data_IF_558785620331
#
_entry.id   IF_558785620331
#
_cell.length_a   1.000
_cell.length_b   1.000
_cell.length_c   1.000
_cell.angle_alpha   90.00
_cell.angle_beta   90.00
_cell.angle_gamma   90.00
#
_symmetry.space_group_name_H-M   'P 1'
#
loop_
_entity.id
_entity.type
_entity.pdbx_description
1 polymer ?
#
# COMPACT_ATOMS: atom_id res chain seq x y z
N UNK A 1 0.05 16.23 2.29
CA UNK A 1 -0.56 14.66 1.45
C UNK A 1 -1.19 14.49 0.63
N UNK A 2 -0.88 13.74 -0.30
CA UNK A 2 -1.68 13.93 -1.43
C UNK A 2 -2.98 13.17 -1.74
N UNK A 3 -4.14 13.89 -1.95
CA UNK A 3 -4.86 13.65 -2.39
C UNK A 3 -5.17 12.02 -3.44
N UNK A 4 -5.71 11.11 -3.24
CA UNK A 4 -5.51 9.91 -3.98
C UNK A 4 -6.92 9.61 -3.99
N UNK A 5 -7.66 9.59 -5.29
CA UNK A 5 -9.22 9.47 -5.60
C UNK A 5 -9.06 7.79 -6.36
N UNK A 6 -9.45 6.31 -5.65
CA UNK A 6 -9.46 5.87 -6.48
C UNK A 6 -10.22 5.21 -7.59
N UNK A 7 -9.86 5.58 -8.81
CA UNK A 7 -10.69 5.39 -10.17
C UNK A 7 -9.43 5.10 -11.13
N UNK A 8 -10.06 4.17 -11.67
CA UNK A 8 -9.01 3.45 -13.26
C UNK A 8 -8.52 2.15 -12.92
N UNK A 9 -7.69 2.11 -14.17
CA UNK A 9 -6.93 0.88 -13.71
C UNK A 9 -5.73 0.86 -12.85
N UNK A 10 -5.61 -0.01 -11.77
CA UNK A 10 -4.84 -0.14 -11.00
C UNK A 10 -4.31 -1.67 -10.58
N UNK A 11 -3.51 -2.11 -11.20
CA UNK A 11 -3.20 -3.50 -11.59
C UNK A 11 -2.14 -4.49 -10.14
N UNK A 12 -2.90 -5.28 -9.86
CA UNK A 12 -1.28 -6.03 -8.63
C UNK A 12 -0.32 -6.24 -9.57
N UNK A 13 1.21 -5.91 -8.65
CA UNK A 13 2.65 -6.35 -9.44
C UNK A 13 2.57 -7.22 -8.94
N UNK A 14 3.83 -8.22 -10.06
CA UNK A 14 4.68 -9.25 -9.06
C UNK A 14 5.62 -8.48 -8.45
N UNK A 15 6.09 -9.83 -7.43
CA UNK A 15 7.81 -9.65 -6.95
C UNK A 15 8.75 -10.43 -7.94
N UNK A 16 9.40 -9.45 -8.20
CA UNK A 16 10.45 -10.24 -9.50
C UNK A 16 11.51 -11.29 -8.64
N UNK A 17 11.54 -12.43 -9.33
CA UNK A 17 12.38 -13.40 -8.69
C UNK A 17 13.69 -13.81 -9.28
N UNK A 18 14.80 -14.33 -8.93
CA UNK A 18 15.69 -14.66 -9.66
C UNK A 18 15.45 -16.44 -10.08
N UNK A 19 16.33 -16.98 -10.41
CA UNK A 19 16.33 -18.02 -11.02
C UNK A 19 16.67 -18.96 -9.69
N UNK A 20 17.64 -18.52 -9.31
CA UNK A 20 17.32 -18.90 -7.38
C UNK A 20 16.30 -18.67 -6.53
N UNK A 21 15.36 -18.00 -6.70
CA UNK A 21 14.16 -17.42 -6.22
C UNK A 21 14.30 -16.46 -5.26
N UNK A 22 16.00 -16.10 -4.96
CA UNK A 22 16.08 -14.99 -4.34
C UNK A 22 15.13 -13.35 -5.19
N UNK A 23 14.93 -12.36 -4.27
CA UNK A 23 14.29 -11.14 -4.99
C UNK A 23 15.40 -10.75 -5.94
N UNK A 24 14.66 -10.48 -7.26
CA UNK A 24 15.31 -9.41 -8.15
C UNK A 24 14.88 -8.21 -7.98
N UNK A 25 15.39 -7.28 -7.20
CA UNK A 25 15.09 -5.99 -7.07
C UNK A 25 15.41 -5.01 -8.23
N UNK A 26 16.79 -5.15 -9.04
CA UNK A 26 17.01 -5.13 -10.37
C UNK A 26 15.99 -5.04 -11.47
N UNK A 27 15.48 -5.99 -11.93
CA UNK A 27 14.11 -5.81 -12.51
C UNK A 27 12.72 -4.41 -12.07
N UNK A 28 12.48 -4.28 -11.24
CA UNK A 28 11.34 -3.21 -10.32
C UNK A 28 11.28 -2.03 -11.24
N UNK A 29 12.74 -1.49 -11.79
CA UNK A 29 12.44 0.08 -12.70
C UNK A 29 12.21 -0.52 -13.88
N UNK A 30 12.86 -1.12 -14.66
CA UNK A 30 12.36 -1.29 -16.14
C UNK A 30 10.93 -2.34 -16.22
N UNK A 31 10.32 -2.85 -14.88
CA UNK A 31 8.95 -3.13 -15.12
C UNK A 31 8.34 -2.01 -14.76
N UNK A 32 8.59 -1.45 -13.94
CA UNK A 32 7.87 -0.08 -13.38
C UNK A 32 7.66 1.21 -15.00
N UNK A 33 8.75 0.99 -15.42
CA UNK A 33 8.63 1.94 -16.73
C UNK A 33 7.98 1.39 -18.02
N UNK A 34 8.21 0.22 -17.97
CA UNK A 34 7.00 -0.90 -18.87
C UNK A 34 5.65 -0.60 -18.67
N UNK A 35 5.09 -0.72 -17.49
CA UNK A 35 3.62 -0.38 -16.58
C UNK A 35 3.31 1.13 -17.18
N UNK A 36 4.58 1.98 -16.52
CA UNK A 36 4.17 3.57 -17.44
C UNK A 36 3.89 3.68 -19.00
N UNK A 37 4.73 3.54 -19.74
CA UNK A 37 4.65 3.39 -20.88
C UNK A 37 3.21 2.84 -21.98
N UNK A 38 2.87 1.77 -20.90
CA UNK A 38 1.59 0.96 -21.42
C UNK A 38 0.48 2.00 -20.56
N UNK A 39 0.78 2.98 -19.99
CA UNK A 39 -0.50 4.02 -20.00
C UNK A 39 -1.13 4.14 -18.51
N UNK A 40 -0.37 2.84 -17.40
CA UNK A 40 -1.04 2.77 -16.40
C UNK A 40 -0.46 3.83 -15.63
N UNK A 41 -1.39 4.17 -14.41
CA UNK A 41 -1.12 5.66 -13.95
C UNK A 41 -0.69 4.96 -12.43
N UNK A 42 -1.26 4.08 -11.87
CA UNK A 42 -1.28 3.44 -10.24
C UNK A 42 -0.77 1.99 -10.28
N UNK A 43 -0.38 1.30 -9.43
CA UNK A 43 0.16 0.23 -9.24
C UNK A 43 -0.72 -0.30 -7.69
N UNK A 44 -0.87 -1.64 -7.24
CA UNK A 44 -0.92 -2.34 -6.11
C UNK A 44 0.56 -2.81 -6.15
N UNK A 45 1.37 -2.79 -4.98
CA UNK A 45 2.48 -3.28 -4.66
C UNK A 45 2.13 -4.25 -3.30
N UNK A 46 2.42 -5.45 -2.94
CA UNK A 46 2.48 -6.10 -2.15
C UNK A 46 1.61 -6.90 -1.69
N UNK A 47 0.61 -6.63 -2.75
CA UNK A 47 -1.20 -7.93 -2.70
C UNK A 47 -0.56 -9.19 -2.84
N UNK A 48 -1.68 -9.94 -3.17
CA UNK A 48 -1.49 -11.52 -3.12
C UNK A 48 -0.81 -11.99 -4.63
N UNK A 49 -1.08 -11.42 -5.81
CA UNK A 49 -0.32 -11.43 -6.94
C UNK A 49 0.82 -10.93 -6.67
N UNK A 50 1.91 -10.51 -5.55
CA UNK A 50 2.93 -10.10 -5.30
C UNK A 50 3.55 -11.03 -4.79
N UNK A 51 2.77 -12.23 -3.84
CA UNK A 51 3.29 -13.15 -3.29
C UNK A 51 3.79 -12.58 -1.71
N UNK A 52 2.96 -11.35 -1.93
CA UNK A 52 3.59 -10.49 -0.30
C UNK A 52 4.10 -11.54 1.01
N UNK A 53 2.82 -11.71 1.16
CA UNK A 53 2.75 -12.59 2.24
C UNK A 53 4.03 -14.06 2.36
N UNK A 54 4.40 -14.31 1.62
CA UNK A 54 5.47 -15.86 1.42
C UNK A 54 7.24 -14.62 1.80
N UNK A 55 7.17 -13.12 1.77
CA UNK A 55 8.31 -13.35 2.09
C UNK A 55 8.69 -12.59 3.26
N UNK A 56 9.96 -12.42 3.96
CA UNK A 56 10.49 -11.42 5.38
C UNK A 56 9.71 -10.41 5.37
N UNK A 57 10.07 -10.05 6.36
CA UNK A 57 8.94 -8.43 6.74
C UNK A 57 10.49 -7.49 6.36
N UNK A 58 11.87 -7.58 6.02
CA UNK A 58 13.05 -7.17 5.77
C UNK A 58 12.98 -7.09 4.40
N UNK A 59 12.57 -7.89 3.28
CA UNK A 59 12.34 -7.97 2.46
C UNK A 59 10.87 -7.23 1.51
N UNK A 60 9.82 -7.53 2.17
CA UNK A 60 8.89 -6.75 2.44
C UNK A 60 9.12 -5.40 1.97
N UNK A 61 9.98 -4.58 2.94
CA UNK A 61 10.31 -3.47 2.97
C UNK A 61 11.19 -2.82 1.19
N UNK A 62 12.10 -3.50 1.45
CA UNK A 62 13.05 -3.69 0.01
C UNK A 62 12.41 -3.21 -0.59
N UNK A 63 11.25 -4.42 -1.13
CA UNK A 63 10.09 -4.43 -2.54
C UNK A 63 9.43 -2.96 -2.67
N UNK A 64 9.01 -2.51 -1.59
CA UNK A 64 8.63 -1.21 -1.35
C UNK A 64 9.03 -0.09 -1.65
N UNK A 65 9.95 -0.19 -0.96
CA UNK A 65 11.15 0.71 -1.35
C UNK A 65 11.87 1.07 -2.96
N UNK A 66 12.22 0.03 -3.33
CA UNK A 66 12.41 -0.29 -5.14
C UNK A 66 11.67 0.38 -5.32
N UNK A 67 9.87 0.25 -5.30
CA UNK A 67 8.85 -0.07 -5.97
C UNK A 67 8.43 1.72 -5.97
N UNK A 68 8.57 2.20 -5.06
CA UNK A 68 8.34 4.06 -4.68
C UNK A 68 9.53 4.49 -5.13
N UNK A 69 10.68 4.17 -5.07
CA UNK A 69 11.54 5.19 -5.94
C UNK A 69 11.44 4.81 -7.31
N UNK A 70 10.55 3.55 -7.99
CA UNK A 70 10.48 3.53 -9.48
C UNK A 70 9.41 4.16 -9.92
N UNK A 71 8.73 4.29 -8.69
CA UNK A 71 7.65 5.44 -8.99
C UNK A 71 7.68 6.87 -9.17
N UNK A 72 8.41 7.14 -8.00
CA UNK A 72 9.32 8.71 -8.30
C UNK A 72 9.56 8.99 -9.72
N UNK A 73 10.44 7.88 -10.51
CA UNK A 73 11.05 8.54 -11.86
C UNK A 73 10.12 7.98 -13.47
N UNK A 74 8.68 6.89 -12.80
CA UNK A 74 8.00 6.87 -13.77
C UNK A 74 6.98 7.47 -13.96
N UNK A 75 6.52 8.33 -12.61
CA UNK A 75 5.39 9.34 -12.50
C UNK A 75 3.87 8.04 -11.75
N UNK A 76 3.99 6.91 -11.59
CA UNK A 76 3.44 5.79 -10.71
C UNK A 76 3.23 5.96 -9.68
N UNK A 77 1.79 6.36 -9.33
CA UNK A 77 1.24 6.31 -8.30
C UNK A 77 1.21 5.08 -7.23
N UNK A 78 2.51 5.08 -6.70
CA UNK A 78 2.37 3.78 -5.78
C UNK A 78 1.44 3.33 -4.61
N UNK A 79 0.61 2.45 -4.34
CA UNK A 79 -0.25 2.01 -3.33
C UNK A 79 0.48 0.90 -2.88
N UNK A 80 0.42 0.69 -1.52
CA UNK A 80 1.04 -0.49 -0.70
C UNK A 80 0.29 -1.34 0.10
N UNK A 81 0.05 -2.74 -0.12
CA UNK A 81 -0.74 -3.74 0.69
C UNK A 81 0.69 -3.64 2.17
N UNK A 82 0.22 -3.48 3.03
CA UNK A 82 0.99 -3.46 4.88
C UNK A 82 -0.30 -4.31 5.72
N UNK A 83 -0.80 -4.81 5.08
CA UNK A 83 -2.12 -6.05 5.82
C UNK A 83 -0.92 -7.88 5.73
N UNK A 84 -1.13 -8.02 7.14
CA UNK A 84 -0.91 -9.58 7.04
C UNK A 84 -1.02 -10.57 8.78
N UNK A 85 -0.76 -11.28 8.88
CA UNK A 85 -1.08 -12.36 9.76
C UNK A 85 -1.30 -11.87 11.17
N UNK A 86 0.44 -11.71 11.21
CA UNK A 86 1.28 -11.59 12.63
C UNK A 86 0.74 -9.62 12.71
N UNK A 87 0.11 -9.30 13.57
CA UNK A 87 0.47 -7.73 13.60
C UNK A 87 1.52 -7.12 14.01
N UNK A 88 2.01 -7.74 14.53
CA UNK A 88 3.88 -7.35 14.72
C UNK A 88 4.29 -6.47 13.39
N UNK A 89 4.37 -7.29 12.70
CA UNK A 89 4.68 -7.62 11.22
C UNK A 89 4.04 -6.52 10.10
N UNK A 90 2.71 -5.92 10.38
CA UNK A 90 1.47 -5.59 10.02
C UNK A 90 1.85 -3.90 10.60
N UNK A 91 2.25 -3.62 11.92
CA UNK A 91 2.61 -2.64 12.88
C UNK A 91 4.08 -1.87 12.06
N UNK A 92 4.91 -2.93 12.48
CA UNK A 92 5.97 -2.77 11.29
C UNK A 92 6.35 -1.71 10.17
N UNK A 93 5.54 -2.62 9.30
CA UNK A 93 5.65 -1.98 8.21
C UNK A 93 4.82 -0.88 8.00
N UNK A 94 3.72 -0.57 8.57
CA UNK A 94 2.79 0.74 8.66
C UNK A 94 3.86 1.90 8.85
N UNK A 95 4.66 1.65 10.36
CA UNK A 95 5.79 2.50 10.64
C UNK A 95 6.76 2.54 9.55
N UNK A 96 7.36 1.92 8.48
CA UNK A 96 8.11 2.04 7.78
C UNK A 96 7.67 3.11 6.70
N UNK A 97 6.67 2.18 5.69
CA UNK A 97 5.66 3.54 4.78
C UNK A 97 5.52 4.68 5.10
N UNK A 98 5.26 4.98 6.93
CA UNK A 98 4.72 6.24 7.05
C UNK A 98 6.07 7.30 7.23
N UNK A 99 7.75 6.51 7.26
CA UNK A 99 8.76 7.16 7.44
C UNK A 99 9.15 7.65 5.16
N UNK A 100 8.63 6.25 4.74
CA UNK A 100 8.95 6.64 3.10
C UNK A 100 8.07 8.11 2.84
N UNK A 101 6.88 8.32 3.30
CA UNK A 101 6.16 9.42 3.52
C UNK A 101 6.56 10.92 3.94
N UNK A 102 6.98 10.19 5.17
CA UNK A 102 7.74 11.79 5.44
C UNK A 102 8.98 12.60 5.31
N UNK A 103 10.11 11.71 4.53
CA UNK A 103 11.13 11.79 3.56
C UNK A 103 10.82 12.39 2.46
N UNK A 104 9.19 12.55 1.71
CA UNK A 104 8.83 13.34 0.98
C UNK A 104 8.50 14.55 1.60
N UNK A 105 8.64 15.12 2.76
CA UNK A 105 8.02 16.41 2.95
C UNK A 105 9.29 17.20 3.75
N UNK A 106 10.11 17.82 2.82
CA UNK A 106 11.52 18.68 3.17
C UNK A 106 10.72 19.70 1.58
N UNK A 107 9.50 20.23 1.77
CA UNK A 107 9.06 21.92 1.35
C UNK A 107 7.27 21.74 1.83
N UNK A 108 6.76 22.47 2.20
CA UNK A 108 5.65 22.88 2.53
C UNK A 108 4.54 22.38 4.03
N UNK A 109 4.77 23.07 4.85
CA UNK A 109 3.58 24.19 5.49
C UNK A 109 2.46 23.15 5.60
N UNK A 110 2.80 22.82 7.47
CA UNK A 110 1.25 22.91 7.84
C UNK A 110 0.26 22.18 8.11
N UNK A 111 0.10 21.25 9.14
CA UNK A 111 -1.12 20.63 10.19
C UNK A 111 -2.46 20.09 9.17
N UNK A 112 -2.84 18.84 9.34
CA UNK A 112 -3.77 18.88 10.02
C UNK A 112 -3.92 17.07 9.59
N UNK A 113 -4.05 16.31 10.88
CA UNK A 113 -4.22 14.30 10.99
C UNK A 113 -5.34 14.34 10.49
N UNK A 114 -6.14 13.51 9.62
CA UNK A 114 -7.50 12.88 9.57
C UNK A 114 -7.07 11.49 9.28
N UNK A 115 -7.44 10.64 10.30
CA UNK A 115 -7.41 9.16 10.15
C UNK A 115 -8.24 8.64 9.66
N UNK A 116 -8.43 7.29 8.62
CA UNK A 116 -8.78 6.84 7.85
C UNK A 116 -9.76 6.06 9.18
N UNK A 117 -10.94 6.14 9.13
CA UNK A 117 -11.85 5.46 10.30
C UNK A 117 -12.30 4.37 9.08
N UNK A 118 -11.95 2.68 9.31
CA UNK A 118 -13.10 1.64 8.81
C UNK A 118 -13.94 1.69 9.08
N UNK A 119 -15.76 1.89 8.82
CA UNK A 119 -16.45 1.53 9.06
C UNK A 119 -16.54 0.04 8.86
N UNK A 120 -16.55 -0.76 10.38
CA UNK A 120 -16.89 -1.92 10.22
C UNK A 120 -18.67 -1.93 10.42
N UNK A 121 -19.38 -1.35 9.35
CA UNK A 121 -21.06 -1.97 10.00
C UNK A 121 -21.23 -3.59 10.39
N UNK A 122 -20.99 -4.13 11.29
CA UNK A 122 -21.66 -4.90 12.02
C UNK A 122 -22.94 -4.94 12.21
N UNK A 123 -23.73 -5.69 11.03
CA UNK A 123 -25.32 -5.77 11.14
C UNK A 123 -25.12 -7.25 11.95
N UNK A 124 -25.92 -7.09 12.67
CA UNK A 124 -26.95 -7.82 12.92
C UNK A 124 -27.59 -7.95 15.10
N UNK A 125 -28.74 -7.85 14.99
CA UNK A 125 -29.86 -8.39 15.78
C UNK A 125 -29.85 -7.18 17.75
N UNK A 126 -31.04 -7.27 17.64
CA UNK A 126 -31.89 -6.72 19.40
C UNK A 126 -32.88 -5.93 19.36
N UNK A 127 -34.13 -6.30 19.06
CA UNK A 127 -34.72 -6.15 19.32
C UNK A 127 -35.25 -4.78 20.92
N UNK A 128 -35.58 -3.92 20.01
CA UNK A 128 -36.41 -2.74 21.29
C UNK A 128 -38.10 -2.71 21.06
N UNK A 129 -37.88 -2.68 22.75
CA UNK A 129 -39.17 -3.26 23.11
C UNK A 129 -39.56 -1.14 23.90
N UNK A 130 -40.39 -0.34 23.12
CA UNK A 130 -40.79 0.71 23.20
C UNK A 130 -41.73 0.85 24.02
N UNK A 131 -41.70 1.55 25.45
CA UNK A 131 -42.66 1.97 26.32
C UNK A 131 -43.31 3.51 25.80
N UNK A 132 -44.22 3.66 25.83
CA UNK A 132 -45.40 5.05 25.27
C UNK A 132 -45.02 6.41 26.24
N UNK A 133 -45.20 7.28 25.95
CA UNK A 133 -45.20 8.52 26.67
C UNK A 133 -46.47 8.67 27.11
N UNK A 134 -46.67 9.65 28.49
CA UNK A 134 -47.93 9.71 29.18
C UNK A 134 -48.66 11.02 28.69
#
# INVERSE_FOLDING_TARGET
MVSFTARGLMPPVFTPLNDDLTINYGAIPPYAKFLADSGIKSVLVGGTTGEHMSLAVADRKKVIDAWVAAGKSTGLHIQVQVGGAPLADVTELVSSVALLNAEGREEEGHRRVGGCRQEHRAAHTGAGRRSAPR
#
